data_IF_829025426619
#
_entry.id   IF_829025426619
#
_cell.length_a   1.000
_cell.length_b   1.000
_cell.length_c   1.000
_cell.angle_alpha   90.00
_cell.angle_beta   90.00
_cell.angle_gamma   90.00
#
_symmetry.space_group_name_H-M   'P 1'
#
loop_
_entity.id
_entity.type
_entity.pdbx_description
1 polymer ?
#
# COMPACT_ATOMS: atom_id res chain seq x y z
N UNK A 1 0.64 17.31 17.41
CA UNK A 1 1.21 16.15 17.06
C UNK A 1 -0.13 15.32 16.73
N UNK A 2 -0.32 15.02 15.40
CA UNK A 2 -1.57 14.07 14.91
C UNK A 2 -1.42 13.00 15.52
N UNK A 3 -1.95 12.17 16.16
CA UNK A 3 -1.25 10.31 16.42
C UNK A 3 -2.77 9.88 15.57
N UNK A 4 -2.03 9.36 14.58
CA UNK A 4 -2.03 8.96 12.72
C UNK A 4 -2.38 7.50 13.16
N UNK A 5 -3.52 6.87 13.44
CA UNK A 5 -3.72 5.37 13.82
C UNK A 5 -3.65 4.68 12.41
N UNK A 6 -3.19 3.73 12.90
CA UNK A 6 -3.53 2.81 11.80
C UNK A 6 -4.55 2.31 10.66
N UNK A 7 -5.02 2.14 9.70
CA UNK A 7 -6.10 1.98 9.23
C UNK A 7 -6.16 0.80 8.73
N UNK A 8 -5.17 -0.02 8.27
CA UNK A 8 -5.33 -1.73 7.68
C UNK A 8 -5.38 -2.49 9.05
N UNK A 9 -4.50 -1.77 10.43
CA UNK A 9 -4.03 -2.52 11.31
C UNK A 9 -2.71 -2.89 11.42
N UNK A 10 -1.99 -2.87 10.26
CA UNK A 10 -0.17 -3.28 10.31
C UNK A 10 0.40 -2.45 11.05
N UNK A 11 0.10 -1.48 10.72
CA UNK A 11 1.31 -0.20 11.64
C UNK A 11 1.34 0.84 10.57
N UNK A 12 1.56 1.82 11.48
CA UNK A 12 1.66 3.38 10.62
C UNK A 12 2.88 3.28 9.45
N UNK A 13 4.21 2.65 9.97
CA UNK A 13 4.96 2.52 9.03
C UNK A 13 4.60 1.42 7.91
N UNK A 14 3.86 0.47 8.02
CA UNK A 14 3.70 -0.27 7.03
C UNK A 14 2.08 0.14 6.01
N UNK A 15 1.90 1.10 6.12
CA UNK A 15 0.74 1.83 5.50
C UNK A 15 1.12 3.49 5.08
N UNK A 16 0.32 3.45 3.69
CA UNK A 16 0.69 4.71 3.46
C UNK A 16 -1.25 5.45 2.30
N UNK A 17 -1.76 6.10 2.55
CA UNK A 17 -2.97 6.72 2.72
C UNK A 17 -2.92 7.14 0.44
N UNK A 18 -3.36 6.95 0.24
CA UNK A 18 -2.95 7.17 -1.38
C UNK A 18 -4.55 7.83 -1.96
N UNK A 19 -4.39 8.90 -2.97
CA UNK A 19 -5.45 9.19 -3.48
C UNK A 19 -6.20 8.17 -4.26
N UNK A 20 -7.38 8.45 -4.88
CA UNK A 20 -8.17 7.41 -6.07
C UNK A 20 -7.60 7.14 -6.95
N UNK A 21 -7.28 8.61 -7.85
CA UNK A 21 -5.94 8.19 -9.04
C UNK A 21 -4.76 7.46 -8.77
N UNK A 22 -3.98 8.06 -7.90
CA UNK A 22 -2.46 7.58 -7.35
C UNK A 22 -3.08 5.66 -7.38
N UNK A 23 -3.93 5.02 -6.44
CA UNK A 23 -4.56 4.19 -6.27
C UNK A 23 -5.33 3.22 -7.70
N UNK A 24 -5.27 3.94 -8.49
CA UNK A 24 -5.94 3.72 -10.10
C UNK A 24 -4.55 3.22 -10.89
N UNK A 25 -3.28 4.42 -10.63
CA UNK A 25 -2.21 4.49 -11.20
C UNK A 25 -1.56 3.00 -10.63
N UNK A 26 -1.52 2.84 -9.27
CA UNK A 26 -0.89 1.85 -9.14
C UNK A 26 -1.66 0.41 -9.48
N UNK A 27 -2.73 0.23 -9.37
CA UNK A 27 -3.57 -0.91 -9.54
C UNK A 27 -3.33 -1.52 -10.94
N UNK A 28 -2.62 -0.37 -12.20
CA UNK A 28 -2.64 -0.25 -13.57
C UNK A 28 -3.38 -0.93 -14.40
N UNK A 29 -3.65 -2.13 -14.90
CA UNK A 29 -4.62 -3.07 -15.64
C UNK A 29 -5.47 -3.16 -14.50
N UNK A 30 -5.35 -3.47 -13.36
CA UNK A 30 -6.12 -4.27 -12.85
C UNK A 30 -7.30 -3.34 -12.06
N UNK A 31 -8.70 -3.77 -11.84
CA UNK A 31 -9.72 -2.62 -11.60
C UNK A 31 -9.37 -2.29 -10.07
N UNK A 32 -9.70 -1.30 -9.43
CA UNK A 32 -9.63 -0.36 -8.70
C UNK A 32 -10.16 -0.92 -6.97
N UNK A 33 -9.70 -1.61 -5.84
CA UNK A 33 -10.64 -2.55 -4.95
C UNK A 33 -12.05 -1.82 -4.81
N UNK A 34 -13.27 -2.88 -4.38
CA UNK A 34 -14.24 -2.54 -3.72
C UNK A 34 -13.90 -2.23 -2.71
N UNK A 35 -15.05 -1.77 -1.52
CA UNK A 35 -14.74 -1.29 -0.81
C UNK A 35 -14.43 -2.35 0.53
N UNK A 36 -13.66 -3.09 1.38
CA UNK A 36 -13.29 -4.08 1.85
C UNK A 36 -12.83 -4.85 1.41
N UNK A 37 -12.50 -4.61 0.54
CA UNK A 37 -11.34 -5.58 -0.51
C UNK A 37 -9.66 -4.87 -0.69
N UNK A 38 -8.94 -5.63 -1.26
CA UNK A 38 -7.64 -5.40 -1.79
C UNK A 38 -7.15 -5.80 -3.22
N UNK A 39 -6.60 -5.25 -3.78
CA UNK A 39 -5.53 -5.92 -4.92
C UNK A 39 -4.14 -5.71 -4.71
N UNK A 40 -3.37 -6.53 -4.77
CA UNK A 40 -2.15 -6.89 -5.20
C UNK A 40 -1.22 -6.42 -6.22
N UNK A 41 -0.58 -5.40 -5.90
CA UNK A 41 -0.02 -5.01 -7.39
C UNK A 41 1.64 -4.76 -7.21
N UNK A 42 2.29 -5.65 -6.24
CA UNK A 42 3.15 -6.00 -6.39
C UNK A 42 3.56 -7.01 -5.72
N UNK A 43 4.60 -8.00 -6.03
CA UNK A 43 5.43 -9.30 -5.51
C UNK A 43 6.65 -9.44 -5.32
N UNK A 44 7.16 -9.93 -4.64
CA UNK A 44 8.83 -10.33 -4.45
C UNK A 44 9.08 -11.17 -3.09
N UNK A 45 9.71 -12.17 -3.81
CA UNK A 45 10.74 -13.04 -2.58
C UNK A 45 12.05 -12.26 -2.25
N UNK A 46 11.68 -12.87 -0.82
CA UNK A 46 12.96 -11.69 -0.48
C UNK A 46 14.35 -12.98 0.05
N UNK A 47 15.57 -13.05 0.17
CA UNK A 47 16.59 -13.80 0.50
C UNK A 47 16.43 -14.81 1.05
N UNK A 48 15.24 -15.00 1.85
CA UNK A 48 15.02 -16.32 2.87
C UNK A 48 13.87 -17.55 1.84
N UNK A 49 13.15 -16.38 1.02
CA UNK A 49 12.12 -16.81 -0.16
C UNK A 49 10.82 -17.06 0.34
N UNK A 50 10.76 -15.81 1.15
CA UNK A 50 9.52 -15.71 1.63
C UNK A 50 8.78 -14.85 0.82
N UNK A 51 7.54 -14.83 0.28
CA UNK A 51 6.80 -14.15 -0.49
C UNK A 51 6.41 -12.61 0.23
N UNK A 52 7.21 -11.61 -0.01
CA UNK A 52 6.49 -9.84 0.13
C UNK A 52 5.48 -9.47 -0.57
N UNK A 53 4.32 -9.06 0.05
CA UNK A 53 3.40 -8.50 -1.21
C UNK A 53 2.92 -6.66 -0.83
N UNK A 54 2.48 -6.19 -1.73
CA UNK A 54 2.01 -4.44 -2.17
C UNK A 54 0.70 -4.80 -2.41
N UNK A 55 0.03 -4.48 -1.51
CA UNK A 55 -1.65 -4.03 -1.68
C UNK A 55 -2.45 -2.82 -1.83
N UNK A 56 -2.86 -1.85 -2.38
CA UNK A 56 -3.99 -1.48 -2.53
C UNK A 56 -5.00 -2.02 -1.83
N UNK A 57 -5.70 -1.19 -0.68
CA UNK A 57 -7.10 -1.79 -0.19
C UNK A 57 -7.93 -0.33 -0.24
N UNK A 58 -9.17 -1.16 -0.14
CA UNK A 58 -10.19 -0.11 0.07
C UNK A 58 -10.87 -0.36 1.29
N UNK A 59 -10.51 0.55 2.36
CA UNK A 59 -10.79 0.75 3.50
C UNK A 59 -11.85 1.75 3.91
N UNK A 60 -13.01 1.50 4.03
CA UNK A 60 -14.44 2.57 3.97
C UNK A 60 -14.16 3.71 3.25
N UNK A 61 -13.72 3.42 1.92
CA UNK A 61 -13.67 4.61 0.87
C UNK A 61 -12.17 5.35 0.48
N UNK A 62 -11.81 5.01 1.56
CA UNK A 62 -10.34 5.38 1.86
C UNK A 62 -9.09 4.31 1.23
N UNK A 63 -8.49 4.95 0.18
CA UNK A 63 -7.51 3.79 -0.46
C UNK A 63 -6.43 3.89 0.28
N UNK A 64 -5.55 2.95 0.25
CA UNK A 64 -4.55 2.45 1.42
C UNK A 64 -3.41 1.71 0.74
N UNK A 65 -2.67 2.10 0.32
CA UNK A 65 -1.36 1.20 -0.23
C UNK A 65 -0.31 0.52 1.12
N UNK A 66 -0.31 -0.51 1.50
CA UNK A 66 -0.35 -1.45 2.43
C UNK A 66 0.63 -2.18 2.30
N UNK A 67 1.58 -3.16 3.04
CA UNK A 67 2.72 -4.54 3.30
C UNK A 67 2.40 -5.04 4.51
N UNK A 68 2.15 -5.76 4.59
CA UNK A 68 2.12 -6.84 6.05
C UNK A 68 3.49 -7.29 6.74
N UNK A 69 4.55 -6.98 5.43
CA UNK A 69 5.82 -7.27 5.86
C UNK A 69 7.05 -6.74 5.38
N UNK A 70 6.72 -5.87 5.15
CA UNK A 70 7.81 -4.66 4.93
C UNK A 70 7.30 -2.95 4.49
N UNK A 71 7.85 -2.20 5.28
CA UNK A 71 8.17 -1.12 5.94
C UNK A 71 7.76 -0.28 4.83
N UNK A 72 7.10 0.82 4.79
CA UNK A 72 7.18 1.62 3.57
C UNK A 72 8.62 2.69 3.16
N UNK A 73 9.29 2.88 4.11
CA UNK A 73 10.78 3.61 3.50
C UNK A 73 11.28 2.54 2.53
N UNK A 74 11.02 0.66 2.98
CA UNK A 74 12.00 0.07 2.21
C UNK A 74 10.92 -0.42 0.72
N UNK A 75 9.61 0.24 0.40
CA UNK A 75 9.04 0.26 -0.71
C UNK A 75 9.27 0.78 -1.70
N UNK A 76 10.36 1.59 -2.27
CA UNK A 76 10.93 1.50 -3.07
C UNK A 76 12.42 0.43 -3.56
N UNK A 77 12.80 0.25 -2.80
CA UNK A 77 13.96 -1.06 -3.11
C UNK A 77 13.24 -1.64 -3.28
N UNK A 78 12.32 -2.49 -2.42
CA UNK A 78 11.71 -4.07 -2.75
C UNK A 78 10.90 -3.54 -3.61
N UNK A 79 10.07 -3.23 -3.53
CA UNK A 79 8.63 -3.01 -4.84
C UNK A 79 8.85 -2.01 -5.79
N UNK A 80 9.74 -1.15 -5.99
CA UNK A 80 10.23 -0.34 -6.85
C UNK A 80 8.74 0.88 -7.03
N UNK A 81 8.57 0.94 -5.70
CA UNK A 81 6.79 1.57 -5.64
C UNK A 81 7.65 2.93 -4.68
N UNK A 82 7.03 4.21 -5.03
CA UNK A 82 7.12 5.10 -3.90
C UNK A 82 5.86 5.43 -3.85
N UNK A 83 5.82 5.88 -2.25
CA UNK A 83 4.71 6.02 -1.70
C UNK A 83 4.68 8.24 -1.56
N UNK A 84 4.20 8.02 -3.13
CA UNK A 84 3.82 10.01 -2.86
C UNK A 84 3.35 10.08 -1.59
N UNK A 85 3.73 11.24 -1.35
CA UNK A 85 2.86 12.53 -0.20
C UNK A 85 1.91 13.12 -1.35
N UNK A 86 1.00 13.36 -1.12
CA UNK A 86 0.19 14.01 -1.28
C UNK A 86 0.55 15.90 -1.15
N UNK A 87 1.12 16.23 -1.53
CA UNK A 87 1.37 18.18 -1.74
C UNK A 87 0.12 18.37 -1.35
N UNK A 88 -0.09 18.78 -0.19
CA UNK A 88 -1.22 19.77 0.33
C UNK A 88 -1.41 21.30 -0.30
#
# INVERSE_FOLDING_TARGET
MTNQRSITGFGVEFEHRVTRDRARTLCGIRPLPRMGYETCVAVKRDHLGFTLRLWVQNISGTYVLASADTAKDRWEEVFAVRPHCARR
#
